data_IF_546995969293
#
_entry.id   IF_546995969293
#
_cell.length_a   1.000
_cell.length_b   1.000
_cell.length_c   1.000
_cell.angle_alpha   90.00
_cell.angle_beta   90.00
_cell.angle_gamma   90.00
#
_symmetry.space_group_name_H-M   'P 1'
#
loop_
_entity.id
_entity.type
_entity.pdbx_description
1 polymer ?
#
# COMPACT_ATOMS: atom_id res chain seq x y z
N UNK A 1 -35.40 -27.30 -28.14
CA UNK A 1 -33.78 -27.35 -27.46
C UNK A 1 -33.02 -26.30 -27.27
N UNK A 2 -33.23 -25.04 -26.96
CA UNK A 2 -32.72 -24.08 -27.12
C UNK A 2 -32.51 -23.43 -25.26
N UNK A 3 -32.98 -23.70 -24.50
CA UNK A 3 -33.17 -23.22 -23.02
C UNK A 3 -31.92 -23.26 -22.16
N UNK A 4 -31.15 -24.29 -22.17
CA UNK A 4 -29.86 -24.70 -21.62
C UNK A 4 -28.80 -23.74 -21.86
N UNK A 5 -28.52 -22.76 -23.09
CA UNK A 5 -27.74 -21.64 -23.22
C UNK A 5 -27.51 -20.74 -22.40
N UNK A 6 -28.67 -20.28 -22.01
CA UNK A 6 -29.59 -19.35 -21.14
C UNK A 6 -29.15 -18.85 -19.83
N UNK A 7 -29.17 -20.32 -19.34
CA UNK A 7 -28.83 -19.84 -17.39
C UNK A 7 -27.80 -20.34 -17.42
N UNK A 8 -26.60 -20.73 -18.02
CA UNK A 8 -25.25 -20.59 -17.96
C UNK A 8 -24.71 -19.14 -18.50
N UNK A 9 -25.07 -18.61 -19.30
CA UNK A 9 -24.48 -17.52 -19.64
C UNK A 9 -25.52 -15.87 -18.36
N UNK A 10 -25.98 -16.37 -17.71
CA UNK A 10 -26.88 -15.40 -16.89
C UNK A 10 -26.15 -15.88 -15.58
N UNK A 11 -25.90 -17.24 -15.19
CA UNK A 11 -24.91 -17.20 -13.77
C UNK A 11 -23.69 -16.63 -14.20
N UNK A 12 -23.17 -16.99 -15.45
CA UNK A 12 -21.72 -16.13 -15.50
C UNK A 12 -21.83 -14.62 -14.98
N UNK A 13 -22.89 -14.10 -15.92
CA UNK A 13 -23.12 -12.62 -15.54
C UNK A 13 -23.18 -12.11 -14.39
N UNK A 14 -24.23 -12.79 -13.57
CA UNK A 14 -24.19 -12.45 -11.85
C UNK A 14 -22.95 -12.57 -11.33
N UNK A 15 -22.08 -13.83 -11.64
CA UNK A 15 -20.58 -13.83 -11.06
C UNK A 15 -20.00 -12.66 -11.33
N UNK A 16 -19.95 -12.16 -12.48
CA UNK A 16 -18.94 -11.20 -13.00
C UNK A 16 -19.50 -9.91 -12.49
N UNK A 17 -20.82 -9.48 -12.29
CA UNK A 17 -21.52 -8.65 -11.81
C UNK A 17 -20.94 -8.52 -9.98
N UNK A 18 -20.92 -9.55 -9.51
CA UNK A 18 -20.50 -9.69 -7.96
C UNK A 18 -18.86 -9.30 -7.82
N UNK A 19 -17.94 -9.70 -8.95
CA UNK A 19 -16.72 -9.09 -8.99
C UNK A 19 -16.36 -7.96 -9.06
N UNK A 20 -16.89 -7.67 -10.12
CA UNK A 20 -17.25 -5.94 -10.66
C UNK A 20 -17.78 -5.27 -9.42
N UNK A 21 -19.12 -5.44 -8.63
CA UNK A 21 -19.21 -4.54 -7.46
C UNK A 21 -18.22 -4.25 -5.77
N UNK A 22 -17.89 -5.66 -6.20
CA UNK A 22 -16.72 -5.94 -5.00
C UNK A 22 -15.00 -4.90 -5.21
N UNK A 23 -14.43 -5.17 -6.85
CA UNK A 23 -13.51 -4.59 -7.01
C UNK A 23 -14.08 -2.99 -6.86
N UNK A 24 -15.15 -2.44 -7.35
CA UNK A 24 -15.48 -0.84 -7.13
C UNK A 24 -15.45 -0.47 -5.84
N UNK A 25 -16.32 -1.23 -5.26
CA UNK A 25 -15.94 -0.79 -3.33
C UNK A 25 -14.65 -1.19 -2.77
N UNK A 26 -13.47 -1.70 -3.22
CA UNK A 26 -12.06 -1.63 -3.08
C UNK A 26 -11.44 -0.52 -3.42
N UNK A 27 -11.61 -0.22 -4.66
CA UNK A 27 -11.44 1.16 -5.42
C UNK A 27 -11.80 2.39 -4.70
N UNK A 28 -12.83 2.55 -4.23
CA UNK A 28 -13.57 3.58 -3.35
C UNK A 28 -13.26 3.50 -2.18
N UNK A 29 -13.00 2.66 -1.36
CA UNK A 29 -12.24 2.68 -0.13
C UNK A 29 -10.76 2.63 -0.44
N UNK A 30 -9.94 2.42 -1.30
CA UNK A 30 -8.58 2.61 -1.68
C UNK A 30 -8.65 4.17 -1.91
N UNK A 31 -9.77 4.53 -2.40
CA UNK A 31 -9.77 6.28 -2.74
C UNK A 31 -9.78 7.07 -1.11
N UNK A 32 -10.58 6.64 -0.51
CA UNK A 32 -10.89 7.46 0.79
C UNK A 32 -9.48 7.05 1.71
N UNK A 33 -8.49 5.76 1.94
CA UNK A 33 -7.49 6.09 2.19
C UNK A 33 -6.69 6.38 1.84
N UNK A 34 -6.35 6.54 0.39
CA UNK A 34 -5.68 7.90 0.00
C UNK A 34 -5.83 9.07 0.43
N UNK A 35 -6.80 9.94 0.38
CA UNK A 35 -6.88 11.40 0.87
C UNK A 35 -6.87 11.09 2.40
N UNK A 36 -6.95 10.66 2.98
CA UNK A 36 -6.99 10.25 4.79
C UNK A 36 -5.11 10.54 5.30
N UNK A 37 -4.27 9.89 4.24
CA UNK A 37 -2.47 8.90 4.11
C UNK A 37 -2.15 10.84 3.44
N UNK A 38 -2.92 11.56 2.55
CA UNK A 38 -2.93 12.78 2.03
C UNK A 38 -2.67 13.73 3.47
N UNK A 39 -4.44 13.69 4.11
CA UNK A 39 -4.47 14.63 4.61
C UNK A 39 -3.68 14.63 6.35
N UNK A 40 -2.92 13.51 6.59
CA UNK A 40 -1.94 12.57 7.68
C UNK A 40 -1.06 13.66 7.93
N UNK A 41 -0.17 13.55 5.96
CA UNK A 41 0.96 14.14 5.90
C UNK A 41 0.76 15.67 5.89
N UNK A 42 -0.30 16.16 5.08
CA UNK A 42 -0.53 18.03 5.08
C UNK A 42 -0.72 18.13 6.61
N UNK A 43 -0.78 17.87 7.48
CA UNK A 43 -0.89 17.76 8.79
C UNK A 43 0.10 18.08 9.77
N UNK A 44 0.62 16.75 9.44
CA UNK A 44 2.55 16.76 9.69
C UNK A 44 3.25 17.66 9.30
N UNK A 45 3.44 17.98 7.80
CA UNK A 45 3.90 18.88 7.41
C UNK A 45 3.81 20.50 8.00
N UNK A 46 2.48 20.77 8.12
CA UNK A 46 1.70 21.91 9.01
C UNK A 46 2.52 21.98 10.40
N UNK A 47 2.60 20.94 10.93
CA UNK A 47 3.54 21.09 12.12
C UNK A 47 4.82 21.07 12.05
N UNK A 48 5.47 20.71 10.87
CA UNK A 48 7.14 21.20 10.96
C UNK A 48 7.85 19.90 10.73
N UNK A 49 6.93 18.87 10.41
CA UNK A 49 7.86 17.47 10.02
C UNK A 49 8.31 17.47 8.78
N UNK A 50 9.44 16.86 8.72
CA UNK A 50 9.51 16.27 6.86
C UNK A 50 8.47 14.77 7.14
N UNK A 51 7.82 15.17 6.16
CA UNK A 51 6.81 13.56 5.80
C UNK A 51 7.83 12.58 5.00
N UNK A 52 8.90 13.04 4.15
CA UNK A 52 9.65 12.05 3.53
C UNK A 52 10.63 11.12 4.77
N UNK A 53 10.71 11.65 5.93
CA UNK A 53 11.44 11.24 7.16
C UNK A 53 10.50 10.34 7.62
N UNK A 54 9.53 11.00 7.81
CA UNK A 54 7.68 9.90 8.38
C UNK A 54 7.84 8.59 7.98
N UNK A 55 8.08 8.96 6.66
CA UNK A 55 7.52 7.73 5.89
C UNK A 55 8.43 7.12 5.90
N UNK A 56 10.17 7.47 5.81
CA UNK A 56 11.19 6.26 6.14
C UNK A 56 10.81 5.66 7.37
N UNK A 57 10.55 6.33 8.55
CA UNK A 57 10.46 5.89 9.72
C UNK A 57 9.13 4.98 9.65
N UNK A 58 8.17 5.17 9.25
CA UNK A 58 6.76 4.14 9.08
C UNK A 58 7.37 2.67 8.68
N UNK A 59 7.98 2.74 7.51
CA UNK A 59 8.86 1.79 6.37
C UNK A 59 9.51 1.11 7.52
N UNK A 60 10.78 1.77 8.04
CA UNK A 60 11.35 1.06 8.96
C UNK A 60 10.62 0.29 9.59
N UNK A 61 9.42 0.75 10.57
CA UNK A 61 8.59 0.18 11.69
C UNK A 61 7.84 -0.89 10.85
N UNK A 62 7.61 -1.07 10.21
CA UNK A 62 6.52 -2.21 9.76
C UNK A 62 7.33 -3.71 9.34
N UNK A 63 9.06 -2.94 9.38
CA UNK A 63 9.67 -4.76 8.95
C UNK A 63 9.95 -5.38 10.46
N UNK A 64 10.83 -6.53 10.43
CA UNK A 64 11.48 -6.91 11.57
C UNK A 64 12.90 -6.38 11.76
N UNK A 65 12.73 -6.70 13.28
CA UNK A 65 13.71 -5.70 13.84
C UNK A 65 15.29 -6.11 13.25
N UNK A 66 15.39 -7.15 13.40
CA UNK A 66 16.59 -8.45 13.43
C UNK A 66 16.73 -7.88 11.43
N UNK A 67 16.21 -7.65 10.48
CA UNK A 67 16.54 -7.29 9.36
C UNK A 67 16.65 -6.26 9.25
N UNK A 68 16.41 -5.23 9.73
CA UNK A 68 16.54 -3.80 9.82
C UNK A 68 17.73 -3.57 10.67
N UNK A 69 18.08 -4.53 11.79
CA UNK A 69 19.96 -4.25 12.29
C UNK A 69 20.89 -5.13 11.48
N UNK A 70 20.82 -6.03 10.72
CA UNK A 70 21.45 -6.37 9.71
C UNK A 70 21.60 -5.11 8.49
N UNK A 71 20.37 -4.89 7.45
CA UNK A 71 20.71 -4.00 6.70
C UNK A 71 21.56 -2.66 7.11
N UNK A 72 20.96 -2.30 8.43
CA UNK A 72 21.72 -0.93 8.99
C UNK A 72 22.91 -1.05 9.37
N UNK A 73 23.86 -2.36 9.44
CA UNK A 73 25.15 -2.93 9.62
C UNK A 73 26.06 -2.63 8.39
N UNK A 74 25.32 -3.52 7.48
CA UNK A 74 26.47 -3.48 6.05
C UNK A 74 26.23 -2.02 5.49
N UNK A 75 24.89 -1.09 6.16
CA UNK A 75 24.60 0.36 5.04
C UNK A 75 26.21 1.07 5.64
N UNK A 76 26.39 0.89 7.47
CA UNK A 76 27.35 1.42 8.48
C UNK A 76 28.92 0.73 7.28
N UNK A 77 28.88 -0.24 6.95
CA UNK A 77 30.05 -0.61 6.52
C UNK A 77 30.17 0.22 5.27
N UNK A 78 29.07 -0.06 4.54
CA UNK A 78 29.51 0.54 2.89
C UNK A 78 29.69 1.95 3.51
N UNK A 79 29.10 2.78 3.97
CA UNK A 79 29.31 4.72 4.06
C UNK A 79 30.62 4.86 4.92
N UNK A 80 31.41 4.17 5.60
CA UNK A 80 32.76 3.65 6.10
C UNK A 80 33.93 3.56 5.15
N UNK A 81 33.46 2.32 4.36
CA UNK A 81 34.44 2.28 2.91
C UNK A 81 34.18 3.62 1.98
N UNK A 82 33.18 3.85 2.25
CA UNK A 82 33.18 5.25 0.94
C UNK A 82 33.56 6.83 1.64
N UNK A 83 34.11 6.39 3.06
CA UNK A 83 34.19 8.07 3.84
C UNK A 83 33.10 8.83 3.87
N UNK A 84 32.31 8.35 4.01
CA UNK A 84 30.53 9.26 4.22
C UNK A 84 30.57 8.86 5.64
N UNK A 85 31.13 9.99 6.45
CA UNK A 85 30.97 10.13 7.89
C UNK A 85 30.20 11.51 8.59
#
# INVERSE_FOLDING_TARGET
MSDDKKTDYDVTADELTQFVERAEHLIAEKKDITEQEKELYAEAKGRGYDTKILKKVIALRARDPNDVAEEEAVLEMYKKALKMS
#
